data_IF_757514744141
#
_entry.id   IF_757514744141
#
_cell.length_a   1.000
_cell.length_b   1.000
_cell.length_c   1.000
_cell.angle_alpha   90.00
_cell.angle_beta   90.00
_cell.angle_gamma   90.00
#
_symmetry.space_group_name_H-M   'P 1'
#
loop_
_entity.id
_entity.type
_entity.pdbx_description
1 polymer ?
#
# COMPACT_ATOMS: atom_id res chain seq x y z
N UNK A 1 37.62 -0.15 18.23
CA UNK A 1 38.05 1.18 17.28
C UNK A 1 38.29 2.07 17.57
N UNK A 2 39.53 3.51 17.19
CA UNK A 2 39.21 4.07 17.43
C UNK A 2 38.06 5.57 17.50
N UNK A 3 37.30 6.30 17.80
CA UNK A 3 36.66 7.79 18.02
C UNK A 3 36.59 8.15 16.30
N UNK A 4 37.58 8.51 15.80
CA UNK A 4 38.13 8.76 14.34
C UNK A 4 37.45 7.99 13.32
N UNK A 5 37.41 6.97 13.68
CA UNK A 5 37.32 5.64 12.69
C UNK A 5 35.41 5.73 12.58
N UNK A 6 34.49 5.68 13.69
CA UNK A 6 33.24 6.29 13.86
C UNK A 6 32.71 7.06 13.12
N UNK A 7 33.47 8.27 13.63
CA UNK A 7 33.40 9.56 12.70
C UNK A 7 33.38 9.30 11.35
N UNK A 8 34.43 8.87 10.96
CA UNK A 8 34.84 8.45 9.51
C UNK A 8 33.58 7.82 8.85
N UNK A 9 33.12 6.57 9.41
CA UNK A 9 31.49 5.95 8.56
C UNK A 9 30.48 6.58 8.83
N UNK A 10 30.38 7.25 10.31
CA UNK A 10 29.11 8.44 10.26
C UNK A 10 28.72 9.39 9.27
N UNK A 11 30.30 9.91 9.42
CA UNK A 11 30.37 10.99 7.47
C UNK A 11 29.64 10.30 6.35
N UNK A 12 30.87 9.03 6.16
CA UNK A 12 30.00 8.09 4.79
C UNK A 12 28.40 7.77 4.75
N UNK A 13 28.27 7.26 6.26
CA UNK A 13 26.70 7.20 6.31
C UNK A 13 25.59 8.04 5.91
N UNK A 14 25.83 9.78 6.34
CA UNK A 14 25.40 10.59 6.12
C UNK A 14 25.17 10.96 4.81
N UNK A 15 26.52 10.40 3.97
CA UNK A 15 26.96 11.02 2.43
C UNK A 15 25.91 9.79 1.78
N UNK A 16 25.81 8.67 2.21
CA UNK A 16 24.75 7.75 1.27
C UNK A 16 23.55 7.92 2.10
N UNK A 17 23.14 8.45 2.93
CA UNK A 17 21.57 9.23 3.05
C UNK A 17 21.43 10.22 2.45
N UNK A 18 22.31 11.18 2.15
CA UNK A 18 21.88 12.32 1.27
C UNK A 18 21.56 11.95 -0.37
N UNK A 19 22.58 10.84 -0.65
CA UNK A 19 22.64 10.16 -2.48
C UNK A 19 20.95 9.55 -2.20
N UNK A 20 20.59 8.66 -1.16
CA UNK A 20 19.33 8.06 -1.26
C UNK A 20 18.30 9.03 -1.60
N UNK A 21 18.13 10.12 -0.74
CA UNK A 21 17.52 11.52 -1.03
C UNK A 21 17.32 11.91 -2.74
N UNK A 22 18.91 11.99 -2.76
CA UNK A 22 18.35 12.71 -4.58
C UNK A 22 17.81 11.35 -5.53
N UNK A 23 18.31 9.92 -5.25
CA UNK A 23 17.64 9.05 -5.90
C UNK A 23 16.00 9.10 -5.45
N UNK A 24 15.93 8.87 -4.06
CA UNK A 24 14.29 8.53 -4.30
C UNK A 24 13.34 10.03 -4.70
N UNK A 25 14.01 11.43 -4.80
CA UNK A 25 13.50 12.30 -5.76
C UNK A 25 13.57 12.11 -6.76
N UNK A 26 14.23 11.91 -7.93
CA UNK A 26 14.53 11.37 -9.16
C UNK A 26 13.56 10.29 -9.65
N UNK A 27 13.45 9.39 -8.33
CA UNK A 27 12.13 8.44 -8.51
C UNK A 27 11.03 8.79 -8.41
N UNK A 28 10.88 10.34 -7.33
CA UNK A 28 9.20 10.69 -7.36
C UNK A 28 9.13 11.54 -9.20
N UNK A 29 9.67 12.39 -9.49
CA UNK A 29 10.06 13.21 -10.55
C UNK A 29 10.27 12.17 -12.03
N UNK A 30 10.07 11.31 -12.22
CA UNK A 30 10.68 10.01 -13.07
C UNK A 30 9.05 10.82 -13.89
N UNK A 31 8.79 11.30 -15.02
CA UNK A 31 7.27 11.40 -16.13
C UNK A 31 7.96 10.40 -17.11
N UNK A 32 6.97 9.27 -17.27
CA UNK A 32 6.92 8.30 -18.52
C UNK A 32 6.77 9.20 -19.71
N UNK A 33 6.99 9.32 -21.07
CA UNK A 33 6.58 9.59 -22.20
C UNK A 33 5.70 9.11 -22.72
N UNK A 34 4.22 8.94 -22.99
CA UNK A 34 3.87 8.49 -24.02
C UNK A 34 4.77 7.71 -25.37
N UNK A 35 4.74 6.55 -25.48
CA UNK A 35 5.38 5.51 -26.57
C UNK A 35 6.32 5.49 -25.99
N UNK A 36 7.39 5.43 -25.00
CA UNK A 36 8.77 4.89 -24.65
C UNK A 36 8.73 4.31 -23.56
N UNK A 37 6.84 3.19 -23.18
CA UNK A 37 7.38 2.05 -22.56
C UNK A 37 6.41 0.86 -23.01
N UNK A 38 6.99 0.32 -23.77
CA UNK A 38 6.11 -0.72 -24.34
C UNK A 38 5.11 -1.44 -23.80
N UNK A 39 3.87 -1.90 -24.22
CA UNK A 39 2.72 -2.26 -23.32
C UNK A 39 2.95 -3.62 -22.38
N UNK A 40 4.10 -4.52 -23.07
CA UNK A 40 5.03 -5.67 -22.22
C UNK A 40 5.87 -5.40 -21.41
N UNK A 41 6.43 -4.16 -20.95
CA UNK A 41 7.60 -4.00 -19.85
C UNK A 41 7.04 -4.02 -18.79
N UNK A 42 7.49 -5.39 -17.98
CA UNK A 42 7.19 -5.57 -16.36
C UNK A 42 7.54 -4.52 -15.61
N UNK A 43 7.20 -3.91 -14.55
CA UNK A 43 7.53 -2.83 -13.73
C UNK A 43 8.99 -2.76 -13.56
N UNK A 44 9.43 -4.28 -13.74
CA UNK A 44 11.04 -4.44 -12.84
C UNK A 44 11.86 -3.84 -14.12
N UNK A 45 11.70 -4.37 -15.32
CA UNK A 45 12.31 -3.79 -16.01
C UNK A 45 12.30 -2.65 -17.12
N UNK A 46 11.23 -1.61 -15.82
CA UNK A 46 11.68 0.14 -16.43
C UNK A 46 12.23 0.94 -15.87
N UNK A 47 12.38 2.04 -16.47
CA UNK A 47 13.34 2.67 -15.35
C UNK A 47 13.04 3.02 -14.04
N UNK A 48 12.02 2.99 -14.10
CA UNK A 48 11.52 2.97 -12.63
C UNK A 48 11.64 2.21 -11.49
N UNK A 49 12.01 0.60 -12.37
CA UNK A 49 12.14 -0.34 -11.59
C UNK A 49 13.73 -0.96 -10.95
N UNK A 50 14.32 -0.07 -11.87
CA UNK A 50 15.68 -0.23 -11.81
C UNK A 50 16.26 0.74 -10.90
N UNK A 51 15.77 2.12 -10.76
CA UNK A 51 15.80 2.90 -9.89
C UNK A 51 15.39 2.56 -8.57
N UNK A 52 14.52 1.68 -8.35
CA UNK A 52 13.75 1.42 -7.08
C UNK A 52 14.61 0.73 -6.41
N UNK A 53 14.82 -0.77 -7.03
CA UNK A 53 15.96 -1.74 -7.00
C UNK A 53 17.14 -1.21 -6.45
N UNK A 54 17.65 0.06 -7.18
CA UNK A 54 19.17 0.67 -6.64
C UNK A 54 19.03 1.34 -4.58
N UNK A 55 17.72 1.95 -4.93
CA UNK A 55 17.22 2.49 -3.61
C UNK A 55 17.24 1.56 -2.77
N UNK A 56 16.23 0.16 -3.07
CA UNK A 56 16.47 -0.47 -1.78
C UNK A 56 17.64 -1.18 -1.79
N UNK A 57 18.38 -1.15 -2.36
CA UNK A 57 19.75 -2.13 -2.07
C UNK A 57 21.01 -1.13 -0.95
N UNK A 58 20.70 0.34 -1.23
CA UNK A 58 21.28 1.63 -0.91
C UNK A 58 21.20 1.61 0.39
N UNK A 59 19.63 1.41 0.64
CA UNK A 59 18.58 1.66 1.81
C UNK A 59 19.17 0.52 2.85
N UNK A 60 18.71 -0.32 2.54
CA UNK A 60 19.11 -1.42 3.23
C UNK A 60 20.65 -1.58 3.76
N UNK A 61 21.90 -1.49 2.80
CA UNK A 61 23.36 -0.86 2.85
C UNK A 61 23.57 -0.44 3.97
N UNK A 62 22.62 0.96 3.80
CA UNK A 62 22.85 2.07 4.87
C UNK A 62 21.98 1.50 6.21
N UNK A 63 20.89 0.97 6.27
CA UNK A 63 20.82 0.24 7.07
C UNK A 63 21.39 -0.69 8.30
N UNK A 64 22.13 -1.98 7.65
CA UNK A 64 23.28 -2.27 8.19
C UNK A 64 24.35 -1.75 8.73
N UNK A 65 24.58 -0.60 7.62
CA UNK A 65 25.70 0.05 8.66
C UNK A 65 25.34 0.77 9.63
N UNK A 66 24.13 1.36 9.92
CA UNK A 66 23.65 2.04 10.70
C UNK A 66 23.32 1.14 12.13
N UNK A 67 23.08 0.06 12.31
CA UNK A 67 22.89 -0.86 13.29
C UNK A 67 24.23 -1.47 13.83
N UNK A 68 25.14 -1.51 12.63
CA UNK A 68 26.83 -1.65 13.00
C UNK A 68 27.10 -0.72 13.67
N UNK A 69 26.76 0.59 13.19
CA UNK A 69 27.39 1.61 14.03
C UNK A 69 26.48 1.99 15.49
N UNK A 70 25.63 2.22 15.77
CA UNK A 70 24.86 1.72 17.28
C UNK A 70 25.45 1.10 17.95
N UNK A 71 25.56 -0.27 17.85
CA UNK A 71 26.32 -1.13 18.14
C UNK A 71 28.02 -1.15 19.01
N UNK A 72 28.67 -0.11 17.93
CA UNK A 72 29.66 -0.12 18.28
C UNK A 72 29.99 1.52 18.86
N UNK A 73 29.00 2.16 18.42
CA UNK A 73 28.88 3.58 19.95
C UNK A 73 28.58 3.34 20.71
N UNK A 74 27.74 2.26 21.06
CA UNK A 74 27.26 1.42 22.88
C UNK A 74 28.65 0.89 23.16
N UNK A 75 29.67 0.12 22.53
CA UNK A 75 30.65 -0.43 23.15
C UNK A 75 31.71 0.43 23.15
N UNK A 76 31.72 1.92 22.95
CA UNK A 76 32.49 2.74 22.97
C UNK A 76 32.80 3.13 24.31
N UNK A 77 34.32 2.87 25.37
CA UNK A 77 34.30 3.18 26.79
C UNK A 77 35.58 4.22 26.61
N UNK A 78 34.96 5.44 27.59
CA UNK A 78 35.68 6.22 27.69
C UNK A 78 35.23 7.78 26.74
N UNK A 79 34.77 8.90 27.68
CA UNK A 79 34.69 10.12 27.34
C UNK A 79 33.49 9.72 27.19
N UNK A 80 32.25 9.90 28.08
CA UNK A 80 31.15 10.42 28.22
C UNK A 80 30.21 11.23 27.09
N UNK A 81 30.84 12.64 27.58
CA UNK A 81 30.01 13.84 26.50
C UNK A 81 30.45 13.64 25.05
N UNK A 82 31.43 12.83 24.49
CA UNK A 82 32.12 12.81 22.86
C UNK A 82 30.84 11.91 22.36
N UNK A 83 30.75 10.30 23.22
CA UNK A 83 29.76 9.00 23.33
C UNK A 83 28.44 9.65 23.31
N UNK A 84 28.03 10.38 24.10
CA UNK A 84 26.29 11.27 23.98
C UNK A 84 26.01 11.76 22.64
N UNK A 85 27.27 12.83 22.54
CA UNK A 85 26.69 13.30 21.33
C UNK A 85 27.16 12.98 20.12
N UNK A 86 27.97 11.71 19.71
CA UNK A 86 28.20 10.51 18.69
C UNK A 86 26.62 10.37 19.04
N UNK A 87 26.56 9.08 19.31
CA UNK A 87 24.97 8.67 19.99
C UNK A 87 24.01 9.65 19.36
N UNK A 88 23.89 10.73 19.74
CA UNK A 88 22.51 11.85 19.42
C UNK A 88 22.47 12.26 17.48
N UNK A 89 23.80 11.87 17.19
CA UNK A 89 24.24 12.19 15.58
C UNK A 89 24.19 10.37 14.85
N UNK A 90 23.97 9.47 15.39
CA UNK A 90 23.60 8.53 15.08
C UNK A 90 22.09 7.92 15.16
N UNK A 91 21.20 8.34 16.56
CA UNK A 91 20.33 8.38 16.61
C UNK A 91 19.03 9.27 15.45
N UNK A 92 20.04 9.89 15.36
CA UNK A 92 19.09 11.36 14.12
C UNK A 92 19.68 10.79 12.78
N UNK A 93 20.39 10.00 12.46
CA UNK A 93 20.85 9.31 11.02
C UNK A 93 19.61 8.27 10.93
N UNK A 94 19.51 7.55 12.24
CA UNK A 94 18.47 6.90 11.80
C UNK A 94 17.19 7.24 11.70
N UNK A 95 16.60 8.39 12.41
CA UNK A 95 15.36 8.68 12.31
C UNK A 95 15.47 9.75 10.52
N UNK A 96 16.90 10.14 9.97
CA UNK A 96 16.51 10.30 8.51
C UNK A 96 16.48 8.86 7.50
N UNK A 97 17.01 8.22 7.91
CA UNK A 97 16.71 6.47 7.26
C UNK A 97 15.33 6.52 6.79
N UNK A 98 14.46 6.11 8.36
CA UNK A 98 13.36 5.84 8.60
C UNK A 98 12.42 7.08 7.56
N UNK A 99 12.31 8.35 8.22
CA UNK A 99 12.05 9.44 6.68
C UNK A 99 12.16 8.93 5.11
N UNK A 100 13.35 8.66 4.80
CA UNK A 100 13.95 7.92 3.68
C UNK A 100 12.87 7.05 3.15
N UNK A 101 12.95 5.87 3.94
CA UNK A 101 11.82 4.65 3.36
C UNK A 101 10.07 4.41 3.20
N UNK A 102 9.96 6.32 4.14
CA UNK A 102 8.45 6.61 4.18
C UNK A 102 8.48 7.81 2.72
N UNK A 103 9.63 8.19 2.47
CA UNK A 103 9.59 9.14 1.11
C UNK A 103 9.56 7.97 -0.41
N UNK A 104 10.56 7.05 0.29
CA UNK A 104 10.60 6.32 -1.16
C UNK A 104 9.12 5.50 -1.54
N UNK A 105 8.48 4.90 -0.49
CA UNK A 105 7.03 4.35 -0.49
C UNK A 105 5.80 5.08 -1.32
N UNK A 106 6.28 6.51 -1.10
CA UNK A 106 5.49 7.98 -1.49
C UNK A 106 5.85 8.14 -3.13
N UNK A 107 7.04 7.90 -3.55
CA UNK A 107 7.63 7.94 -4.36
C UNK A 107 7.47 7.19 -5.32
N UNK A 108 7.67 5.44 -5.18
CA UNK A 108 7.17 4.45 -5.93
C UNK A 108 6.01 4.32 -6.27
N UNK A 109 4.92 4.70 -5.16
CA UNK A 109 3.65 4.79 -5.61
C UNK A 109 3.36 5.94 -6.76
N UNK A 110 4.15 7.18 -6.53
CA UNK A 110 4.05 8.44 -7.68
C UNK A 110 4.33 7.60 -8.89
N UNK A 111 6.20 7.30 -9.21
CA UNK A 111 6.14 6.29 -10.27
C UNK A 111 5.48 5.19 -11.02
N UNK A 112 4.82 4.48 -10.13
CA UNK A 112 3.79 3.30 -10.53
C UNK A 112 2.56 4.22 -11.34
N UNK A 113 2.02 5.14 -10.44
CA UNK A 113 1.11 5.79 -10.91
C UNK A 113 1.35 6.54 -12.17
N UNK A 114 2.06 7.22 -12.67
CA UNK A 114 2.71 7.95 -13.65
C UNK A 114 3.29 6.90 -15.29
N UNK A 115 3.35 5.78 -14.37
CA UNK A 115 3.77 4.35 -15.48
C UNK A 115 2.23 4.56 -16.06
N UNK A 116 1.34 3.74 -15.30
CA UNK A 116 0.23 3.32 -15.68
C UNK A 116 -1.08 4.45 -16.16
N UNK A 117 -0.70 5.91 -15.94
CA UNK A 117 -0.60 7.11 -16.63
C UNK A 117 -0.61 7.00 -17.83
N UNK A 118 1.00 7.08 -18.31
CA UNK A 118 1.43 6.92 -19.17
C UNK A 118 0.68 5.33 -20.33
N UNK A 119 1.09 4.28 -19.92
CA UNK A 119 0.44 3.46 -20.47
C UNK A 119 -1.27 3.86 -21.18
N UNK A 120 -2.21 4.27 -20.36
CA UNK A 120 -3.67 4.15 -20.43
C UNK A 120 -3.52 5.18 -21.23
N UNK A 121 -2.48 6.73 -21.87
CA UNK A 121 -2.68 7.43 -22.70
C UNK A 121 -2.45 6.49 -24.16
N UNK A 122 -1.29 5.87 -24.06
CA UNK A 122 -0.82 4.85 -25.28
C UNK A 122 -1.57 4.24 -25.97
N UNK A 123 -2.90 3.92 -24.65
CA UNK A 123 -4.00 2.84 -25.33
C UNK A 123 -5.17 3.80 -26.15
N UNK A 124 -5.01 4.74 -25.40
CA UNK A 124 -5.94 6.22 -25.74
C UNK A 124 -5.17 6.71 -27.75
N UNK A 125 -4.50 7.04 -27.21
CA UNK A 125 -3.98 6.97 -28.70
C UNK A 125 -3.99 5.79 -29.70
N UNK A 126 -3.71 4.80 -29.55
CA UNK A 126 -4.37 3.81 -30.64
C UNK A 126 -5.27 3.89 -30.68
N UNK A 127 -6.27 3.88 -29.44
CA UNK A 127 -7.83 3.87 -30.19
C UNK A 127 -8.42 4.75 -31.02
N UNK A 128 -7.93 6.17 -30.79
CA UNK A 128 -8.11 7.11 -31.11
C UNK A 128 -7.33 7.21 -32.58
N UNK A 129 -6.44 6.64 -33.24
CA UNK A 129 -6.01 6.34 -34.49
C UNK A 129 -6.68 5.23 -35.20
N UNK A 130 -7.26 4.62 -34.46
CA UNK A 130 -7.94 3.36 -35.30
C UNK A 130 -9.17 3.88 -35.26
N UNK A 131 -10.23 5.13 -33.96
CA UNK A 131 -11.56 5.50 -34.82
C UNK A 131 -11.27 6.75 -35.36
N UNK A 132 -10.35 7.61 -35.91
CA UNK A 132 -10.12 8.42 -36.87
C UNK A 132 -10.80 7.68 -38.26
N UNK A 133 -12.10 7.91 -38.41
CA UNK A 133 -12.36 7.57 -39.78
C UNK A 133 -11.38 8.37 -41.20
N UNK A 134 -10.97 7.51 -41.90
CA UNK A 134 -10.58 8.20 -43.04
C UNK A 134 -11.28 8.54 -43.60
N UNK A 135 -11.07 10.14 -43.86
CA UNK A 135 -12.22 11.66 -44.31
C UNK A 135 -11.22 10.83 -45.80
N UNK A 136 -11.80 9.84 -46.29
CA UNK A 136 -12.08 9.94 -47.96
C UNK A 136 -14.17 10.21 -48.06
N UNK A 137 -14.64 10.54 -48.76
CA UNK A 137 -15.75 11.08 -48.83
C UNK A 137 -15.87 12.72 -48.19
N UNK A 138 -14.93 13.66 -48.85
CA UNK A 138 -16.64 14.49 -49.23
C UNK A 138 -15.22 15.52 -50.30
N UNK A 139 -15.54 15.35 -51.39
CA UNK A 139 -15.47 15.95 -53.09
C UNK A 139 -16.04 15.30 -53.90
N UNK A 140 -17.35 16.11 -54.26
CA UNK A 140 -17.96 16.10 -55.00
C UNK A 140 -17.22 17.67 -56.09
N UNK A 141 -16.86 16.72 -57.35
CA UNK A 141 -16.10 17.45 -58.70
C UNK A 141 -16.42 18.61 -58.41
N UNK A 142 -15.43 19.31 -58.72
CA UNK A 142 -15.74 20.15 -59.81
C UNK A 142 -14.01 20.18 -60.67
N UNK A 143 -14.35 20.09 -61.83
CA UNK A 143 -13.40 20.41 -62.88
C UNK A 143 -11.83 21.29 -62.74
N UNK A 144 -10.66 20.73 -63.43
CA UNK A 144 -9.47 21.35 -63.89
C UNK A 144 -8.55 21.00 -63.26
N UNK A 145 -7.35 20.51 -64.48
CA UNK A 145 -5.99 20.62 -64.63
C UNK A 145 -5.00 19.98 -63.19
N UNK A 146 -4.15 19.59 -63.71
CA UNK A 146 -2.63 19.25 -63.66
C UNK A 146 -2.12 18.73 -62.23
N UNK A 147 -1.30 17.71 -62.26
CA UNK A 147 0.09 17.64 -62.46
C UNK A 147 0.36 16.10 -62.13
N UNK A 148 0.81 15.20 -62.85
CA UNK A 148 2.16 14.05 -62.36
C UNK A 148 1.83 13.09 -61.67
N UNK A 149 1.51 12.22 -62.07
CA UNK A 149 2.51 10.76 -61.82
C UNK A 149 1.64 9.72 -62.59
N UNK A 150 2.62 9.00 -63.20
CA UNK A 150 2.53 8.25 -64.51
C UNK A 150 1.29 7.06 -64.80
N UNK A 151 1.09 7.03 -66.29
CA UNK A 151 0.04 6.18 -67.09
C UNK A 151 1.00 5.40 -67.58
N UNK A 152 0.94 4.11 -67.13
CA UNK A 152 1.40 2.92 -67.65
C UNK A 152 0.84 2.76 -68.67
N UNK A 153 1.27 2.49 -69.97
CA UNK A 153 0.87 2.51 -71.20
C UNK A 153 -0.27 1.63 -71.29
N UNK A 154 -1.34 2.20 -71.39
CA UNK A 154 -2.57 1.55 -72.95
C UNK A 154 -1.33 1.54 -73.94
N UNK A 155 -1.47 0.46 -74.28
CA UNK A 155 -1.35 -0.22 -75.34
C UNK A 155 -2.80 -0.07 -76.48
N UNK A 156 -2.80 0.57 -77.14
CA UNK A 156 -3.95 0.94 -77.89
C UNK A 156 -3.39 -0.48 -79.31
N UNK A 157 -4.14 -1.38 -78.67
CA UNK A 157 -4.13 -2.41 -80.07
C UNK A 157 -5.19 -2.22 -81.15
N UNK A 158 -3.96 -2.00 -82.30
CA UNK A 158 -4.76 -1.39 -83.78
C UNK A 158 -5.49 -2.38 -84.04
N UNK A 159 -6.28 -2.02 -84.32
CA UNK A 159 -7.22 -3.35 -84.82
C UNK A 159 -7.20 -2.68 -86.59
N UNK A 160 -6.03 -3.40 -86.85
CA UNK A 160 -5.90 -3.72 -88.71
C UNK A 160 -6.92 -5.27 -88.48
N UNK A 161 -8.01 -4.75 -89.39
CA UNK A 161 -8.86 -5.38 -90.24
C UNK A 161 -9.36 -5.33 -91.59
N UNK A 162 -8.23 -6.40 -92.26
CA UNK A 162 -8.25 -6.79 -93.41
C UNK A 162 -8.96 -7.82 -93.86
N UNK A 163 -10.52 -7.70 -94.15
CA UNK A 163 -11.04 -8.78 -94.97
C UNK A 163 -11.06 -9.95 -95.06
N UNK A 164 -11.65 -10.31 -93.39
CA UNK A 164 -12.74 -11.20 -93.30
C UNK A 164 -13.87 -11.80 -93.36
N UNK A 165 -14.57 -12.01 -93.93
CA UNK A 165 -15.81 -12.22 -93.12
C UNK A 165 -16.81 -12.60 -91.78
N UNK A 166 -18.03 -11.48 -91.59
CA UNK A 166 -18.23 -11.35 -90.49
C UNK A 166 -18.29 -12.76 -89.72
N UNK A 167 -19.10 -13.67 -90.20
CA UNK A 167 -18.67 -15.06 -89.68
C UNK A 167 -17.70 -15.80 -88.81
N UNK A 168 -16.58 -15.65 -89.76
CA UNK A 168 -15.10 -15.73 -89.01
C UNK A 168 -14.56 -14.56 -87.80
N UNK A 169 -14.88 -13.40 -88.18
CA UNK A 169 -14.57 -12.42 -86.80
C UNK A 169 -15.20 -13.19 -85.65
N UNK A 170 -16.73 -13.30 -85.75
CA UNK A 170 -17.35 -14.12 -84.86
C UNK A 170 -17.12 -15.10 -83.91
N UNK A 171 -16.52 -16.12 -85.00
CA UNK A 171 -15.76 -17.26 -84.66
C UNK A 171 -14.67 -16.84 -83.87
N UNK A 172 -13.96 -16.13 -84.75
CA UNK A 172 -12.47 -16.13 -83.80
C UNK A 172 -12.82 -15.33 -82.24
N UNK A 173 -13.19 -14.23 -82.64
CA UNK A 173 -14.25 -13.52 -81.37
C UNK A 173 -14.40 -14.26 -79.99
N UNK A 174 -15.32 -15.22 -80.48
CA UNK A 174 -15.92 -16.46 -79.92
C UNK A 174 -14.45 -16.99 -78.86
N UNK A 175 -13.79 -17.79 -79.87
CA UNK A 175 -12.52 -18.30 -79.52
C UNK A 175 -11.65 -17.56 -78.26
N UNK A 176 -11.65 -16.16 -78.93
CA UNK A 176 -10.59 -15.04 -77.68
C UNK A 176 -11.72 -14.78 -76.75
N UNK A 177 -12.75 -14.49 -76.59
CA UNK A 177 -13.65 -14.36 -75.44
C UNK A 177 -13.65 -16.02 -74.50
N UNK A 178 -13.36 -16.87 -75.02
CA UNK A 178 -13.17 -18.60 -74.34
C UNK A 178 -11.79 -18.03 -73.44
N UNK A 179 -10.73 -18.13 -74.28
CA UNK A 179 -9.57 -17.90 -73.92
C UNK A 179 -9.33 -17.03 -72.57
N UNK A 180 -9.91 -15.69 -72.71
CA UNK A 180 -10.09 -14.49 -72.18
C UNK A 180 -11.07 -14.87 -70.58
N UNK A 181 -12.08 -15.95 -71.14
CA UNK A 181 -12.56 -16.44 -69.82
C UNK A 181 -11.87 -17.34 -68.54
N UNK A 182 -11.48 -18.12 -69.56
CA UNK A 182 -10.68 -19.51 -69.16
C UNK A 182 -9.20 -18.89 -68.17
N UNK A 183 -8.57 -17.46 -68.99
CA UNK A 183 -7.57 -17.15 -67.86
C UNK A 183 -7.95 -16.05 -66.80
N UNK A 184 -8.94 -15.47 -67.29
CA UNK A 184 -9.80 -14.65 -65.98
C UNK A 184 -10.00 -15.78 -65.15
N UNK A 185 -10.37 -16.93 -64.60
CA UNK A 185 -11.26 -17.98 -64.05
C UNK A 185 -9.55 -18.56 -63.36
N UNK A 186 -8.83 -18.83 -64.13
CA UNK A 186 -6.89 -18.78 -63.90
C UNK A 186 -6.70 -17.90 -62.57
N UNK A 187 -7.29 -17.00 -62.97
CA UNK A 187 -6.59 -15.54 -62.19
C UNK A 187 -7.46 -15.74 -61.02
N UNK A 188 -8.36 -15.97 -61.26
CA UNK A 188 -9.52 -15.87 -59.82
C UNK A 188 -9.25 -17.40 -59.13
N UNK A 189 -8.73 -18.50 -59.85
CA UNK A 189 -8.08 -19.67 -59.12
C UNK A 189 -7.24 -19.53 -57.97
N UNK A 190 -6.10 -19.01 -59.19
CA UNK A 190 -4.95 -18.03 -58.27
C UNK A 190 -5.34 -17.22 -57.18
N UNK A 191 -5.75 -16.21 -57.53
CA UNK A 191 -6.23 -15.01 -55.78
C UNK A 191 -6.95 -16.16 -54.94
N UNK A 192 -7.83 -17.01 -55.15
CA UNK A 192 -8.88 -17.58 -54.08
C UNK A 192 -7.79 -18.72 -53.97
N UNK A 193 -6.51 -19.32 -54.05
CA UNK A 193 -5.92 -20.37 -53.69
C UNK A 193 -4.69 -19.08 -52.99
N UNK A 194 -3.86 -18.00 -53.16
CA UNK A 194 -3.52 -16.97 -52.30
C UNK A 194 -4.07 -17.04 -50.79
N UNK A 195 -5.93 -16.58 -51.18
CA UNK A 195 -6.69 -16.44 -50.34
C UNK A 195 -6.75 -17.29 -49.05
N UNK A 196 -6.65 -18.72 -50.05
CA UNK A 196 -6.64 -19.80 -48.74
C UNK A 196 -5.41 -19.97 -48.01
N UNK A 197 -4.20 -19.82 -48.55
CA UNK A 197 -3.10 -20.16 -48.18
C UNK A 197 -2.88 -19.34 -46.91
N UNK A 198 -2.81 -17.64 -47.40
CA UNK A 198 -3.15 -16.93 -46.30
C UNK A 198 -4.54 -17.27 -44.33
N UNK A 199 -5.69 -17.83 -45.32
CA UNK A 199 -6.60 -18.01 -44.49
C UNK A 199 -6.36 -19.38 -44.08
N UNK A 200 -5.01 -20.41 -44.33
CA UNK A 200 -4.79 -21.42 -43.40
C UNK A 200 -3.41 -21.08 -42.52
N UNK A 201 -2.73 -19.93 -43.01
CA UNK A 201 -1.51 -19.38 -42.03
C UNK A 201 -2.50 -18.59 -40.37
N UNK A 202 -3.34 -17.89 -41.25
CA UNK A 202 -3.94 -17.19 -39.73
C UNK A 202 -4.57 -18.46 -38.68
N UNK A 203 -5.38 -19.45 -39.98
CA UNK A 203 -5.88 -20.41 -38.70
C UNK A 203 -4.50 -20.92 -37.73
N UNK A 204 -3.47 -21.67 -38.48
CA UNK A 204 -2.25 -21.87 -38.17
C UNK A 204 -2.00 -21.32 -36.83
N UNK A 205 -1.86 -19.77 -37.37
CA UNK A 205 -1.40 -19.07 -35.89
C UNK A 205 -2.18 -18.71 -34.78
N UNK A 206 -3.69 -18.66 -35.19
CA UNK A 206 -4.67 -18.28 -34.24
C UNK A 206 -4.95 -19.57 -33.82
N UNK A 207 -4.48 -21.11 -33.77
CA UNK A 207 -4.23 -22.05 -33.28
C UNK A 207 -2.44 -22.10 -32.01
N UNK A 208 -1.77 -21.51 -32.56
CA UNK A 208 -1.29 -21.44 -31.92
C UNK A 208 -0.89 -20.51 -30.87
N UNK A 209 -1.40 -19.24 -31.27
CA UNK A 209 -1.61 -18.64 -29.71
C UNK A 209 -2.48 -19.33 -29.05
N UNK A 210 -3.86 -20.09 -29.41
CA UNK A 210 -4.92 -20.60 -28.50
C UNK A 210 -3.97 -21.83 -27.39
N UNK A 211 -2.69 -22.30 -28.33
CA UNK A 211 -2.04 -23.00 -27.55
C UNK A 211 -1.19 -22.79 -26.25
N UNK A 212 -0.74 -21.40 -26.67
CA UNK A 212 0.24 -21.09 -25.99
C UNK A 212 -0.46 -20.12 -24.81
N UNK A 213 -1.50 -20.13 -24.99
CA UNK A 213 -2.75 -19.23 -23.99
C UNK A 213 -3.15 -20.64 -22.96
N UNK A 214 -3.26 -21.70 -23.67
CA UNK A 214 -3.48 -22.77 -22.79
C UNK A 214 -2.36 -23.27 -21.97
N UNK A 215 -1.14 -23.30 -22.16
CA UNK A 215 0.01 -23.68 -22.10
C UNK A 215 0.50 -21.96 -20.55
N UNK A 216 0.01 -20.94 -20.61
CA UNK A 216 -0.08 -20.09 -20.02
C UNK A 216 -1.22 -20.13 -18.69
N UNK A 217 -2.38 -20.74 -19.06
CA UNK A 217 -3.07 -20.88 -17.81
C UNK A 217 -2.67 -22.32 -17.19
N UNK A 218 -1.71 -22.92 -17.93
CA UNK A 218 -1.50 -24.42 -16.68
C UNK A 218 -0.44 -23.79 -16.27
N UNK A 219 0.71 -23.07 -16.85
CA UNK A 219 1.94 -22.24 -15.63
C UNK A 219 0.95 -21.32 -14.84
N UNK A 220 0.11 -21.04 -14.72
CA UNK A 220 -0.81 -20.18 -13.88
C UNK A 220 -1.67 -21.11 -12.92
N UNK A 221 -2.06 -22.32 -12.97
CA UNK A 221 -2.79 -23.21 -12.19
C UNK A 221 -1.47 -23.75 -11.69
N UNK A 222 -0.34 -23.83 -11.96
CA UNK A 222 1.17 -24.34 -11.49
C UNK A 222 1.44 -23.74 -10.15
N UNK A 223 1.22 -22.38 -10.67
CA UNK A 223 1.48 -21.51 -10.10
C UNK A 223 0.70 -21.54 -8.56
N UNK A 224 -0.60 -21.04 -8.93
CA UNK A 224 -1.41 -21.13 -8.10
C UNK A 224 -1.12 -22.16 -6.86
N UNK A 225 -0.62 -23.41 -7.24
CA UNK A 225 -0.69 -24.48 -7.01
C UNK A 225 0.68 -24.43 -5.81
N UNK A 226 1.53 -23.87 -6.48
CA UNK A 226 2.91 -23.96 -5.55
C UNK A 226 2.26 -22.42 -4.75
N UNK A 227 1.65 -21.55 -4.77
CA UNK A 227 1.71 -20.19 -3.71
C UNK A 227 0.49 -21.40 -3.05
N UNK A 228 -0.30 -22.18 -3.06
CA UNK A 228 -1.63 -22.55 -2.05
C UNK A 228 -0.53 -23.37 -1.33
N UNK A 229 0.18 -24.10 -1.98
CA UNK A 229 1.45 -24.66 -0.84
C UNK A 229 1.94 -24.83 -0.13
N UNK A 230 2.80 -23.02 -0.51
CA UNK A 230 3.18 -22.14 0.75
C UNK A 230 2.58 -21.40 1.43
N UNK A 231 1.47 -21.49 1.07
CA UNK A 231 0.10 -20.32 1.92
C UNK A 231 -0.18 -21.43 2.98
N UNK A 232 -0.26 -22.97 2.53
CA UNK A 232 -0.94 -23.77 3.47
C UNK A 232 0.17 -24.44 4.23
N UNK A 233 1.60 -24.40 3.77
CA UNK A 233 2.78 -24.95 4.81
C UNK A 233 3.32 -23.86 5.61
N UNK A 234 3.06 -22.70 5.29
CA UNK A 234 3.23 -21.15 5.94
C UNK A 234 1.78 -20.80 7.19
N UNK A 235 0.53 -21.20 6.83
CA UNK A 235 -1.17 -21.47 7.58
C UNK A 235 -0.84 -22.75 8.23
N UNK A 236 -0.28 -23.91 8.13
CA UNK A 236 0.11 -24.51 9.40
C UNK A 236 1.30 -24.57 10.09
N UNK A 237 2.04 -23.72 9.82
CA UNK A 237 3.31 -23.70 10.13
C UNK A 237 2.88 -22.86 11.34
N UNK A 238 2.15 -21.32 10.99
CA UNK A 238 1.62 -20.38 11.95
C UNK A 238 0.45 -20.77 12.86
N UNK A 239 -0.33 -21.99 12.84
CA UNK A 239 -1.51 -23.10 13.82
C UNK A 239 -0.64 -23.56 14.56
N UNK A 240 0.92 -24.19 14.61
CA UNK A 240 1.56 -24.53 15.46
C UNK A 240 1.99 -23.51 16.59
N UNK A 241 2.38 -22.16 16.07
CA UNK A 241 2.49 -21.48 16.86
C UNK A 241 1.90 -20.72 17.93
N UNK A 242 0.81 -20.44 17.02
CA UNK A 242 -0.76 -20.44 17.94
C UNK A 242 -1.38 -20.94 19.05
N UNK A 243 -0.85 -22.83 19.12
CA UNK A 243 -0.67 -23.56 20.03
C UNK A 243 0.09 -23.57 21.23
N UNK A 244 1.59 -22.67 21.10
CA UNK A 244 2.18 -22.85 21.70
C UNK A 244 1.52 -21.27 22.56
N UNK A 245 1.07 -19.79 22.06
CA UNK A 245 1.05 -18.92 22.57
C UNK A 245 -0.34 -18.97 23.14
N UNK A 246 -1.51 -19.92 23.26
CA UNK A 246 -2.47 -20.37 23.62
C UNK A 246 -2.11 -21.27 24.68
N UNK A 247 -1.36 -22.22 24.87
CA UNK A 247 -0.76 -23.09 26.15
C UNK A 247 0.08 -22.27 27.55
N UNK A 248 0.95 -21.44 27.14
CA UNK A 248 1.31 -20.22 28.05
C UNK A 248 0.32 -19.66 28.04
N UNK A 249 -0.60 -18.97 27.36
CA UNK A 249 -1.52 -17.86 28.01
C UNK A 249 -2.35 -18.44 28.84
N UNK A 250 -2.74 -19.83 29.05
CA UNK A 250 -3.78 -20.08 29.77
C UNK A 250 -2.99 -20.90 31.21
N UNK A 251 -1.58 -21.31 30.98
CA UNK A 251 -0.33 -21.99 32.27
C UNK A 251 -0.45 -19.96 32.71
N UNK A 252 -0.26 -19.12 32.37
CA UNK A 252 -0.50 -17.76 32.82
C UNK A 252 -1.74 -17.63 33.73
N UNK A 253 -2.61 -17.45 33.00
CA UNK A 253 -4.11 -17.22 33.45
C UNK A 253 -4.29 -17.96 34.84
N UNK A 254 -3.56 -19.21 34.59
CA UNK A 254 -4.04 -20.19 35.57
C UNK A 254 -3.44 -19.88 36.86
N UNK A 255 -2.07 -19.76 36.55
CA UNK A 255 -0.98 -19.04 37.46
C UNK A 255 -1.47 -17.97 38.49
N UNK A 256 -2.03 -17.20 37.33
CA UNK A 256 -2.50 -15.35 38.03
C UNK A 256 -3.80 -15.48 38.53
N UNK A 257 -4.55 -16.74 37.89
CA UNK A 257 -6.02 -17.03 39.60
C UNK A 257 -5.42 -17.93 40.43
N UNK A 258 -4.69 -18.65 40.25
CA UNK A 258 -4.18 -19.01 41.71
C UNK A 258 -3.57 -18.07 42.52
N UNK A 259 -2.82 -16.91 42.10
CA UNK A 259 -1.98 -16.05 43.14
C UNK A 259 -3.20 -14.98 43.27
N UNK A 260 -4.37 -14.54 42.53
CA UNK A 260 -5.34 -13.92 43.03
C UNK A 260 -6.36 -14.44 44.03
N UNK A 261 -6.54 -16.00 43.41
CA UNK A 261 -6.99 -16.69 44.93
C UNK A 261 -6.13 -16.81 46.54
N UNK A 262 -5.10 -17.17 45.80
CA UNK A 262 -4.19 -17.48 46.99
C UNK A 262 -3.95 -15.41 47.97
N UNK A 263 -3.79 -14.32 47.03
CA UNK A 263 -3.11 -13.38 47.55
C UNK A 263 -4.17 -12.27 47.74
N UNK A 264 -5.31 -12.09 47.13
CA UNK A 264 -6.60 -11.38 46.77
C UNK A 264 -7.54 -12.04 47.50
N UNK A 265 -7.84 -13.64 47.43
CA UNK A 265 -9.41 -14.24 48.23
C UNK A 265 -8.97 -14.54 49.93
N UNK A 266 -7.76 -14.94 49.94
CA UNK A 266 -7.40 -15.44 51.63
C UNK A 266 -7.28 -14.49 52.22
N UNK A 267 -6.67 -13.21 52.53
CA UNK A 267 -6.54 -12.59 53.27
C UNK A 267 -7.67 -11.70 53.41
N UNK A 268 -8.55 -10.71 52.76
CA UNK A 268 -9.53 -10.09 52.66
C UNK A 268 -10.68 -10.64 53.02
N UNK A 269 -10.62 -11.75 52.49
CA UNK A 269 -12.23 -12.93 52.60
C UNK A 269 -12.13 -13.42 53.80
N UNK A 270 -11.03 -13.36 54.97
CA UNK A 270 -11.02 -13.55 56.72
C UNK A 270 -11.10 -12.35 57.21
N UNK A 271 -11.23 -11.09 56.70
CA UNK A 271 -11.57 -9.70 57.14
C UNK A 271 -13.07 -9.85 56.50
N UNK A 272 -13.46 -10.26 55.46
CA UNK A 272 -14.81 -10.25 55.42
C UNK A 272 -16.17 -11.56 55.89
N UNK A 273 -15.19 -12.35 56.73
CA UNK A 273 -16.14 -13.27 57.79
C UNK A 273 -15.96 -12.62 58.93
N UNK A 274 -14.76 -12.35 59.50
CA UNK A 274 -14.15 -11.43 60.96
C UNK A 274 -14.96 -10.37 60.97
N UNK A 275 -15.12 -9.35 59.72
CA UNK A 275 -16.16 -7.68 60.62
C UNK A 275 -17.43 -8.12 60.48
N UNK A 276 -17.70 -8.85 59.97
CA UNK A 276 -19.82 -9.62 60.36
C UNK A 276 -19.59 -10.13 61.92
N UNK A 277 -18.71 -10.73 61.78
CA UNK A 277 -18.42 -11.57 63.52
C UNK A 277 -18.49 -10.29 64.65
N UNK A 278 -17.47 -10.05 63.97
CA UNK A 278 -17.11 -8.55 64.98
C UNK A 278 -18.32 -7.78 65.40
N UNK A 279 -18.57 -7.34 64.03
CA UNK A 279 -19.95 -6.83 64.51
C UNK A 279 -20.80 -7.05 64.97
N UNK A 280 -21.04 -8.16 64.79
CA UNK A 280 -22.62 -9.28 65.81
C UNK A 280 -22.29 -9.13 67.51
N UNK A 281 -20.83 -9.80 67.52
CA UNK A 281 -20.39 -9.20 69.15
C UNK A 281 -20.27 -8.26 69.48
N UNK A 282 -20.29 -7.39 68.83
CA UNK A 282 -19.72 -5.71 68.87
C UNK A 282 -20.70 -4.95 69.28
N UNK A 283 -22.03 -5.21 68.56
CA UNK A 283 -23.75 -3.85 68.74
C UNK A 283 -23.86 -4.70 69.75
N UNK A 284 -23.65 -5.13 70.64
CA UNK A 284 -24.51 -5.59 71.63
C UNK A 284 -24.77 -4.55 72.40
N UNK A 285 -24.15 -3.14 72.99
CA UNK A 285 -24.05 -2.57 73.86
C UNK A 285 -24.03 -0.77 73.40
N UNK A 286 -24.23 -0.40 72.16
CA UNK A 286 -24.14 1.18 71.58
C UNK A 286 -25.36 1.49 70.81
N UNK A 287 -26.44 1.25 71.04
CA UNK A 287 -27.39 2.23 70.63
C UNK A 287 -27.80 2.68 72.00
N UNK A 288 -27.59 4.58 71.67
CA UNK A 288 -28.76 5.51 72.91
C UNK A 288 -27.48 6.80 72.47
N UNK A 289 -27.43 7.67 71.84
CA UNK A 289 -27.21 9.37 72.19
C UNK A 289 -26.83 9.78 70.78
N UNK A 290 -28.12 10.24 70.02
CA UNK A 290 -28.03 11.60 69.15
C UNK A 290 -29.58 12.33 68.78
N UNK A 291 -29.94 12.57 70.32
CA UNK A 291 -31.11 13.89 70.30
C UNK A 291 -30.35 14.58 70.72
N UNK A 292 -30.46 16.03 70.46
CA UNK A 292 -30.52 17.61 70.79
C UNK A 292 -29.23 18.22 70.88
N UNK A 293 -28.46 19.42 70.68
CA UNK A 293 -29.15 20.66 71.25
C UNK A 293 -28.92 21.76 69.67
N UNK A 294 -29.62 22.05 68.55
CA UNK A 294 -29.62 23.23 68.26
C UNK A 294 -29.71 24.75 69.15
N UNK A 295 -28.78 25.74 68.78
CA UNK A 295 -29.02 27.00 69.20
C UNK A 295 -28.16 27.92 70.35
N UNK A 296 -27.94 29.04 69.72
CA UNK A 296 -27.66 30.20 70.46
C UNK A 296 -27.38 31.01 72.27
N UNK A 297 -26.12 31.31 72.08
CA UNK A 297 -26.24 33.14 72.80
C UNK A 297 -26.04 33.17 73.67
N UNK A 298 -24.86 33.63 74.13
CA UNK A 298 -24.16 34.97 75.40
C UNK A 298 -24.73 34.63 76.87
N UNK A 299 -23.47 34.95 77.87
CA UNK A 299 -23.32 35.40 78.84
C UNK A 299 -22.44 34.44 79.77
N UNK A 300 -21.24 34.79 79.95
CA UNK A 300 -20.72 35.55 81.27
C UNK A 300 -21.55 34.83 82.46
N UNK A 301 -20.46 34.41 83.80
CA UNK A 301 -19.50 34.41 84.67
C UNK A 301 -18.80 33.69 85.61
N UNK A 302 -17.69 33.49 85.94
CA UNK A 302 -16.99 32.90 86.90
C UNK A 302 -16.58 31.06 86.83
N UNK A 303 -15.36 31.81 86.66
CA UNK A 303 -13.85 31.91 87.84
C UNK A 303 -13.77 29.99 88.88
N UNK A 304 -12.77 29.48 88.19
CA UNK A 304 -11.81 29.21 88.92
C UNK A 304 -10.35 28.89 88.35
N UNK A 305 -9.32 29.42 88.96
CA UNK A 305 -7.99 29.29 88.28
C UNK A 305 -7.17 28.00 88.31
N UNK A 306 -6.19 28.41 87.61
CA UNK A 306 -4.40 28.20 87.73
C UNK A 306 -4.06 27.96 86.54
N UNK A 307 -3.53 29.03 86.21
CA UNK A 307 -2.12 29.17 85.73
C UNK A 307 -0.77 28.51 85.53
N UNK A 308 -0.47 28.84 84.11
CA UNK A 308 0.57 28.75 83.73
C UNK A 308 1.15 29.22 82.73
N UNK A 309 1.37 31.12 82.78
CA UNK A 309 2.86 31.10 81.95
C UNK A 309 2.39 31.62 80.46
N UNK A 310 2.15 32.78 80.05
CA UNK A 310 2.69 33.29 79.00
C UNK A 310 3.75 34.43 79.35
N UNK A 311 4.05 35.36 78.26
CA UNK A 311 4.66 36.58 78.04
C UNK A 311 5.98 36.06 77.20
N UNK A 312 6.51 37.45 76.49
CA UNK A 312 6.08 37.39 75.13
C UNK A 312 7.01 37.64 73.80
N UNK A 313 6.70 37.48 72.52
CA UNK A 313 7.44 37.66 71.39
C UNK A 313 7.23 38.91 70.96
N UNK A 314 8.29 39.77 70.63
CA UNK A 314 8.44 41.54 70.46
C UNK A 314 9.15 41.20 69.13
N UNK A 315 8.66 42.15 68.08
CA UNK A 315 9.45 42.84 67.19
C UNK A 315 9.63 41.64 65.39
N UNK A 316 8.67 42.57 64.53
CA UNK A 316 8.72 42.45 63.52
C UNK A 316 9.54 44.11 64.09
N UNK A 317 10.64 44.28 62.59
CA UNK A 317 10.65 43.79 60.99
C UNK A 317 11.72 43.82 60.48
N UNK A 318 11.58 43.51 58.83
CA UNK A 318 12.15 43.85 58.02
C UNK A 318 12.65 43.02 56.37
N UNK A 319 12.64 43.19 55.79
CA UNK A 319 12.12 43.09 54.29
C UNK A 319 13.31 42.89 53.86
N UNK A 320 13.86 42.08 52.39
CA UNK A 320 14.99 41.47 52.11
C UNK A 320 16.15 40.17 51.98
N UNK A 321 15.15 39.55 50.94
CA UNK A 321 16.19 38.54 50.36
C UNK A 321 15.27 38.71 48.58
N UNK A 322 16.21 38.74 47.93
CA UNK A 322 15.86 38.49 46.33
C UNK A 322 15.76 36.96 46.11
N UNK A 323 14.55 36.83 45.13
CA UNK A 323 13.98 35.69 44.74
C UNK A 323 14.17 35.82 43.09
N UNK A 324 14.66 35.08 42.54
CA UNK A 324 15.28 34.67 41.24
C UNK A 324 13.98 34.87 40.27
N UNK A 325 13.37 35.33 39.83
CA UNK A 325 12.12 35.13 38.76
C UNK A 325 12.91 34.29 37.42
N UNK A 326 12.36 33.19 37.12
CA UNK A 326 13.08 33.07 35.99
C UNK A 326 11.84 32.73 34.89
N UNK A 327 12.30 33.31 33.38
CA UNK A 327 11.09 33.86 32.66
C UNK A 327 10.66 32.38 31.92
N UNK A 328 8.89 32.28 32.28
CA UNK A 328 8.21 31.89 31.51
C UNK A 328 7.45 32.49 30.12
N UNK A 329 7.94 32.79 29.10
CA UNK A 329 7.40 33.85 28.17
C UNK A 329 7.66 32.88 27.10
N UNK A 330 8.91 32.06 27.17
CA UNK A 330 9.44 31.03 25.05
C UNK A 330 9.18 30.19 25.52
N UNK A 331 7.95 29.41 26.45
CA UNK A 331 7.73 28.13 26.01
C UNK A 331 6.36 28.39 25.23
N UNK A 332 5.70 28.97 25.71
CA UNK A 332 4.23 29.17 25.54
C UNK A 332 3.78 29.05 23.09
N UNK A 333 5.06 29.79 22.83
CA UNK A 333 5.15 30.51 21.25
C UNK A 333 5.01 29.12 21.12
N UNK A 334 6.34 28.21 21.01
CA UNK A 334 6.83 27.21 20.43
C UNK A 334 5.45 26.24 20.64
N UNK A 335 5.14 25.88 21.58
CA UNK A 335 4.06 25.35 21.89
C UNK A 335 2.73 25.61 20.89
N UNK A 336 2.50 26.98 20.65
CA UNK A 336 1.40 27.01 19.68
C UNK A 336 1.66 26.72 18.46
N UNK A 337 2.93 27.05 18.17
CA UNK A 337 3.15 26.59 16.91
C UNK A 337 3.42 25.36 16.44
N UNK A 338 3.84 24.29 17.34
CA UNK A 338 3.33 23.09 16.96
C UNK A 338 1.67 22.72 17.12
N UNK A 339 1.08 23.22 17.88
CA UNK A 339 -0.38 22.85 17.99
C UNK A 339 -1.10 23.36 16.72
N UNK A 340 -0.35 24.45 16.11
CA UNK A 340 -0.85 25.18 14.92
C UNK A 340 -0.40 23.84 13.51
N UNK A 341 0.93 23.17 14.00
CA UNK A 341 1.36 22.30 12.59
C UNK A 341 0.44 20.88 13.11
N UNK A 342 0.22 20.51 14.05
CA UNK A 342 -0.59 19.08 13.97
C UNK A 342 -2.05 19.58 13.60
N UNK A 343 -2.57 20.80 13.88
CA UNK A 343 -4.03 20.79 13.40
C UNK A 343 -3.89 20.29 11.88
N UNK A 344 -3.10 21.34 11.15
CA UNK A 344 -2.77 21.46 9.56
C UNK A 344 -2.94 20.12 9.20
N UNK A 345 -1.62 18.78 9.78
CA UNK A 345 -1.62 17.96 9.40
C UNK A 345 -3.19 16.63 9.64
N UNK A 346 -4.03 17.30 10.75
CA UNK A 346 -5.02 16.46 10.95
C UNK A 346 -6.18 16.74 10.20
N UNK A 347 -5.78 18.56 9.36
CA UNK A 347 -6.85 18.87 8.50
C UNK A 347 -6.39 18.42 6.96
N UNK A 348 -5.51 18.17 6.87
CA UNK A 348 -4.43 17.78 5.63
C UNK A 348 -5.14 16.29 5.18
N UNK A 349 -5.42 15.18 6.65
CA UNK A 349 -5.85 13.75 6.93
C UNK A 349 -7.51 13.57 6.46
N UNK A 350 -8.36 14.47 6.86
CA UNK A 350 -9.68 15.18 6.53
C UNK A 350 -9.90 15.12 5.21
N UNK A 351 -9.12 16.39 4.60
CA UNK A 351 -8.74 16.62 2.57
C UNK A 351 -8.57 14.97 1.91
N UNK A 352 -8.12 14.23 2.41
CA UNK A 352 -7.64 12.83 2.03
C UNK A 352 -8.85 11.99 2.06
N UNK A 353 -9.60 11.84 3.06
CA UNK A 353 -11.15 11.21 2.95
C UNK A 353 -11.85 11.98 2.17
N UNK A 354 -11.89 11.34 0.76
CA UNK A 354 -13.16 11.77 0.32
C UNK A 354 -14.18 10.59 0.75
N UNK A 355 -15.09 10.73 0.98
CA UNK A 355 -15.85 9.29 1.31
C UNK A 355 -16.29 8.91 -0.44
N UNK A 356 -16.05 7.97 -0.35
CA UNK A 356 -16.33 6.75 -1.52
C UNK A 356 -18.11 6.83 -1.59
N UNK A 357 -18.95 8.11 -2.60
CA UNK A 357 -20.39 7.76 -3.06
C UNK A 357 -20.61 6.91 -2.91
N UNK A 358 -21.87 6.34 -2.03
CA UNK A 358 -22.93 5.24 -2.31
C UNK A 358 -23.53 4.98 -3.70
N UNK A 359 -22.27 4.61 -4.65
CA UNK A 359 -22.68 3.81 -5.91
C UNK A 359 -22.64 2.85 -5.96
N UNK A 360 -24.36 1.23 -6.47
CA UNK A 360 -23.33 0.42 -7.05
C UNK A 360 -23.37 -0.91 -6.37
N UNK A 361 -24.18 -0.97 -5.10
CA UNK A 361 -25.29 -2.53 -4.90
C UNK A 361 -25.50 -3.22 -6.19
N UNK A 362 -25.08 -3.31 -7.16
CA UNK A 362 -25.51 -4.23 -7.78
C UNK A 362 -25.09 -5.64 -8.01
N UNK A 363 -25.39 -6.10 -7.37
CA UNK A 363 -25.51 -7.97 -7.09
C UNK A 363 -25.09 -8.80 -7.88
N UNK A 364 -23.75 -8.83 -8.46
CA UNK A 364 -23.46 -10.07 -9.27
C UNK A 364 -24.63 -11.60 -9.42
N UNK A 365 -25.11 -11.42 -10.45
CA UNK A 365 -25.94 -12.86 -10.49
C UNK A 365 -25.94 -13.85 -11.21
N UNK A 366 -24.63 -13.81 -11.45
CA UNK A 366 -23.38 -15.02 -11.49
C UNK A 366 -23.18 -16.24 -10.38
N UNK A 367 -23.20 -15.36 -8.98
CA UNK A 367 -22.84 -16.70 -7.78
C UNK A 367 -23.94 -17.48 -7.48
N UNK A 368 -24.85 -17.65 -7.90
CA UNK A 368 -25.59 -19.04 -7.96
C UNK A 368 -25.96 -19.65 -8.79
N UNK A 369 -24.81 -19.94 -9.67
CA UNK A 369 -24.82 -21.23 -10.43
C UNK A 369 -23.96 -22.33 -10.17
N UNK A 370 -23.11 -22.15 -9.11
CA UNK A 370 -22.01 -22.88 -8.65
C UNK A 370 -22.34 -23.30 -6.97
N UNK A 371 -23.74 -23.23 -6.15
CA UNK A 371 -23.95 -24.03 -5.31
C UNK A 371 -24.32 -25.60 -5.83
N UNK A 372 -23.12 -26.06 -5.51
CA UNK A 372 -23.90 -27.81 -5.47
C UNK A 372 -24.81 -28.43 -4.23
N UNK A 373 -25.98 -29.19 -4.77
CA UNK A 373 -26.60 -29.75 -3.77
C UNK A 373 -26.30 -30.18 -2.41
N UNK A 374 -26.59 -29.44 -1.30
CA UNK A 374 -26.28 -30.12 -0.15
C UNK A 374 -26.48 -31.92 -0.47
N UNK A 375 -26.04 -32.97 0.39
CA UNK A 375 -26.08 -34.03 0.44
C UNK A 375 -26.26 -34.02 1.69
N UNK A 376 -27.55 -34.20 2.11
CA UNK A 376 -28.15 -34.19 3.69
C UNK A 376 -27.79 -36.22 3.63
N UNK A 377 -27.00 -36.28 4.62
CA UNK A 377 -26.24 -37.63 4.83
C UNK A 377 -27.02 -37.99 5.80
N UNK A 378 -27.70 -38.86 5.50
CA UNK A 378 -28.66 -39.77 6.44
C UNK A 378 -27.86 -40.38 7.06
N UNK A 379 -28.27 -40.52 9.12
CA UNK A 379 -27.57 -41.15 9.93
C UNK A 379 -28.46 -42.53 9.48
N UNK A 380 -27.31 -43.62 9.33
CA UNK A 380 -27.87 -44.68 9.41
C UNK A 380 -27.06 -45.25 11.06
N UNK A 381 -28.18 -45.80 11.71
CA UNK A 381 -27.88 -46.46 12.91
C UNK A 381 -26.98 -47.65 12.92
N UNK A 382 -25.70 -47.21 14.34
CA UNK A 382 -24.79 -48.67 14.86
C UNK A 382 -25.85 -49.81 14.66
N UNK A 383 -25.53 -50.90 14.22
CA UNK A 383 -25.94 -52.15 14.68
C UNK A 383 -24.90 -52.83 15.27
N UNK A 384 -24.90 -53.19 16.63
CA UNK A 384 -24.17 -53.81 17.25
C UNK A 384 -23.95 -55.31 16.95
N UNK A 385 -22.50 -55.47 17.51
CA UNK A 385 -21.68 -56.98 17.81
C UNK A 385 -20.15 -56.99 18.03
#
# INVERSE_FOLDING_TARGET
MSFEGLQERLTALQETTTQLKELIDRLATLKFQPGSVPLTTDEESSESGELSAEITSTLRDGEEEHELLQEEVEFLRGAEHDKDRLKESVEKIGKELESCRLSFRKARLSAKHSLAQAQRREREILLTSFSQPTSETNSLYPDDEKTARPTRHQQHVQKQQSSLTEEDQQNVGASANVTNALRRTHDLIQAELARSEFAHETLTESSAALKQLNESYGSLDTMLASSKDLLGTLLRSQKSDTWYLQTTFYMLACTLGWLLFRRLLYGPMWWIVWLPLRLMFGLGTSAGSAVMQAGSGQGQVEETGQASKGVPVEGLPDDELPTVKVGTEQQAEVLEEVDKIVNVVREADELGNIPEGDEDNIGNPKKRMWEEPDVVEQQRPRDEL
#
